data_IF_821993008798
#
_entry.id   IF_821993008798
#
_cell.length_a   1.000
_cell.length_b   1.000
_cell.length_c   1.000
_cell.angle_alpha   90.00
_cell.angle_beta   90.00
_cell.angle_gamma   90.00
#
_symmetry.space_group_name_H-M   'P 1'
#
loop_
_entity.id
_entity.type
_entity.pdbx_description
1 polymer ?
#
# COMPACT_ATOMS: atom_id res chain seq x y z
N UNK A 1 -1.95 -1.80 10.73
CA UNK A 1 -2.68 -2.20 9.92
C UNK A 1 -4.11 -1.03 10.43
N UNK A 2 -4.42 -0.55 9.60
CA UNK A 2 -5.33 0.54 9.76
C UNK A 2 -6.89 0.14 9.02
N UNK A 3 -7.85 0.02 9.85
CA UNK A 3 -9.36 -0.47 9.53
C UNK A 3 -9.79 0.52 8.27
N UNK A 4 -10.27 0.02 6.92
CA UNK A 4 -10.29 0.68 6.04
C UNK A 4 -11.76 1.74 6.35
N UNK A 5 -12.61 1.07 7.38
CA UNK A 5 -13.52 2.04 8.23
C UNK A 5 -13.80 3.21 8.49
N UNK A 6 -12.27 3.23 9.30
CA UNK A 6 -11.91 4.31 10.17
C UNK A 6 -11.27 5.55 9.05
N UNK A 7 -10.79 5.53 8.18
CA UNK A 7 -10.19 6.17 7.32
C UNK A 7 -11.24 6.81 6.44
N UNK A 8 -11.09 8.25 6.13
CA UNK A 8 -12.02 9.24 6.01
C UNK A 8 -11.37 9.50 4.03
N UNK A 9 -11.44 8.73 3.27
CA UNK A 9 -11.19 9.33 1.67
C UNK A 9 -12.38 10.06 1.12
N UNK A 10 -13.43 11.16 2.00
CA UNK A 10 -14.27 11.73 1.41
C UNK A 10 -13.79 13.51 0.50
N UNK A 11 -12.90 13.44 0.52
CA UNK A 11 -11.87 14.17 -0.21
C UNK A 11 -11.04 13.68 -1.29
N UNK A 12 -11.11 12.12 -1.85
CA UNK A 12 -10.59 11.39 -2.73
C UNK A 12 -10.79 12.10 -4.06
N UNK A 13 -9.87 12.56 -4.26
CA UNK A 13 -10.09 12.87 -6.15
C UNK A 13 -9.93 11.32 -7.11
N UNK A 14 -9.66 10.46 -7.00
CA UNK A 14 -9.63 8.87 -6.78
C UNK A 14 -11.44 8.58 -7.41
N UNK A 15 -11.95 8.41 -8.13
CA UNK A 15 -12.91 8.16 -8.61
C UNK A 15 -13.35 6.80 -9.56
N UNK A 16 -12.31 6.62 -10.05
CA UNK A 16 -11.80 5.11 -10.80
C UNK A 16 -10.44 5.11 -11.68
N UNK A 17 -10.28 3.57 -12.25
CA UNK A 17 -9.04 3.46 -13.31
C UNK A 17 -8.53 4.89 -14.02
N UNK A 18 -9.23 5.67 -14.38
CA UNK A 18 -8.94 6.25 -15.22
C UNK A 18 -8.24 7.89 -14.54
N UNK A 19 -7.94 7.88 -13.35
CA UNK A 19 -7.19 8.95 -12.57
C UNK A 19 -6.01 7.61 -11.52
N UNK A 20 -5.53 6.52 -12.78
CA UNK A 20 -4.14 5.90 -12.79
C UNK A 20 -3.52 6.38 -13.71
N UNK A 21 -2.76 7.76 -14.03
CA UNK A 21 -1.80 8.01 -14.93
C UNK A 21 -0.75 8.36 -14.73
N UNK A 22 0.29 7.61 -13.75
CA UNK A 22 1.48 8.07 -13.01
C UNK A 22 2.27 5.96 -13.78
N UNK A 23 1.67 5.60 -14.54
CA UNK A 23 2.57 3.91 -15.17
C UNK A 23 2.46 3.24 -14.37
N UNK A 24 1.46 3.06 -13.79
CA UNK A 24 0.49 1.40 -13.05
C UNK A 24 -0.72 1.87 -13.52
N UNK A 25 -1.28 0.91 -13.11
CA UNK A 25 -2.80 0.43 -13.23
C UNK A 25 -3.14 0.01 -11.98
N UNK A 26 -4.56 0.13 -12.02
CA UNK A 26 -5.40 -0.64 -10.79
C UNK A 26 -5.15 -1.96 -10.23
N UNK A 27 -4.71 -2.99 -11.65
CA UNK A 27 -4.31 -4.17 -11.47
C UNK A 27 -2.99 -4.68 -10.81
N UNK A 28 -2.38 -3.50 -11.18
CA UNK A 28 -0.71 -3.63 -11.09
C UNK A 28 -0.74 -3.44 -9.14
N UNK A 29 -1.77 -2.38 -8.55
CA UNK A 29 -1.99 -2.28 -7.17
C UNK A 29 -2.44 -3.12 -6.66
N UNK A 30 -3.34 -3.78 -7.35
CA UNK A 30 -4.30 -4.94 -6.82
C UNK A 30 -3.02 -6.22 -6.67
N UNK A 31 -1.82 -6.34 -7.71
CA UNK A 31 -1.39 -7.29 -7.17
C UNK A 31 -0.18 -7.27 -6.32
N UNK A 32 -0.16 -5.93 -6.07
CA UNK A 32 1.35 -5.63 -5.04
C UNK A 32 0.36 -5.46 -3.88
N UNK A 33 -1.24 -5.35 -3.12
CA UNK A 33 -1.38 -5.62 -2.56
C UNK A 33 -1.29 -6.81 -2.03
N UNK A 34 -1.82 -7.85 -2.78
CA UNK A 34 -1.90 -9.05 -2.24
C UNK A 34 -0.24 -9.69 -2.03
N UNK A 35 0.80 -9.52 -3.02
CA UNK A 35 2.08 -9.73 -2.70
C UNK A 35 2.65 -9.18 -1.52
N UNK A 36 2.39 -7.86 -0.84
CA UNK A 36 2.39 -7.35 0.47
C UNK A 36 2.15 -8.42 1.26
N UNK A 37 0.48 -8.92 1.64
CA UNK A 37 0.18 -9.40 2.53
C UNK A 37 0.82 -11.56 2.04
N UNK A 38 1.23 -11.84 1.31
CA UNK A 38 1.40 -13.19 1.11
C UNK A 38 2.90 -13.03 1.22
N UNK A 39 3.49 -12.48 0.54
CA UNK A 39 5.11 -12.33 0.86
C UNK A 39 5.52 -11.17 1.61
N UNK A 40 5.43 -10.00 1.64
CA UNK A 40 6.54 -8.83 2.18
C UNK A 40 6.47 -9.45 3.56
N UNK A 41 5.14 -9.12 3.82
CA UNK A 41 4.55 -9.14 5.63
C UNK A 41 5.51 -10.22 6.38
N UNK A 42 5.09 -11.67 5.41
CA UNK A 42 5.71 -12.89 5.88
C UNK A 42 7.38 -13.07 6.32
N UNK A 43 7.74 -12.15 4.79
CA UNK A 43 9.55 -11.35 5.38
C UNK A 43 9.75 -11.26 6.36
N UNK A 44 9.28 -9.95 6.18
CA UNK A 44 9.89 -8.83 6.91
C UNK A 44 9.33 -9.30 9.05
N UNK A 45 8.20 -10.43 8.65
CA UNK A 45 7.77 -10.83 10.25
C UNK A 45 8.92 -11.92 10.65
N UNK A 46 9.37 -12.97 9.88
CA UNK A 46 10.85 -13.70 9.84
C UNK A 46 12.24 -12.74 10.12
N UNK A 47 11.93 -11.55 9.90
CA UNK A 47 13.36 -10.54 10.41
C UNK A 47 14.21 -10.48 9.13
N UNK A 48 13.20 -10.66 7.84
CA UNK A 48 14.00 -10.74 6.21
C UNK A 48 13.30 -9.29 6.34
N UNK A 49 14.65 -8.29 5.21
CA UNK A 49 15.02 -7.24 4.82
C UNK A 49 14.36 -7.17 3.29
N UNK A 50 14.80 -5.49 2.94
CA UNK A 50 14.63 -5.12 1.39
C UNK A 50 15.01 -5.71 0.53
N UNK A 51 16.74 -6.10 1.11
CA UNK A 51 17.83 -6.80 -0.07
C UNK A 51 17.27 -8.31 -0.25
N UNK A 52 16.59 -8.94 0.82
CA UNK A 52 16.09 -10.45 0.88
C UNK A 52 14.92 -10.16 -0.30
N UNK A 53 14.04 -9.61 -0.34
CA UNK A 53 12.83 -9.13 -1.54
C UNK A 53 13.72 -8.28 -2.90
N UNK A 54 15.05 -7.84 -2.67
CA UNK A 54 15.15 -7.70 -4.09
C UNK A 54 15.85 -8.92 -4.67
N UNK A 55 16.52 -9.69 -3.91
CA UNK A 55 17.38 -10.95 -4.51
C UNK A 55 15.97 -12.49 -4.84
N UNK A 56 14.61 -12.20 -4.31
CA UNK A 56 13.76 -13.18 -4.69
C UNK A 56 13.03 -12.04 -5.97
N UNK A 57 13.38 -10.83 -6.12
CA UNK A 57 13.02 -10.51 -7.55
C UNK A 57 13.57 -10.51 -8.29
N UNK A 58 15.22 -10.68 -8.05
CA UNK A 58 15.87 -11.60 -9.40
C UNK A 58 15.62 -12.46 -9.69
N UNK A 59 15.61 -13.18 -8.51
CA UNK A 59 15.63 -14.84 -8.55
C UNK A 59 14.04 -15.25 -10.12
N UNK A 60 13.03 -14.14 -9.59
CA UNK A 60 11.93 -14.53 -10.44
C UNK A 60 11.50 -14.22 -11.41
N UNK A 61 12.36 -12.75 -11.96
CA UNK A 61 12.48 -11.78 -12.96
C UNK A 61 11.27 -10.67 -12.80
N UNK A 62 10.96 -10.82 -11.27
CA UNK A 62 10.26 -9.19 -11.22
C UNK A 62 10.83 -8.17 -10.99
N UNK A 63 9.83 -7.06 -11.76
CA UNK A 63 10.52 -5.44 -11.90
C UNK A 63 9.83 -4.61 -11.80
N UNK A 64 10.14 -3.18 -11.07
CA UNK A 64 9.04 -2.54 -11.44
C UNK A 64 7.59 -2.56 -10.41
N UNK A 65 6.23 -1.80 -10.60
CA UNK A 65 4.87 -2.01 -9.49
C UNK A 65 4.81 -3.91 -9.26
N UNK A 66 5.44 -4.44 -10.10
CA UNK A 66 5.27 -5.70 -9.68
C UNK A 66 6.57 -6.61 -9.28
N UNK A 67 7.39 -5.95 -8.38
CA UNK A 67 8.06 -6.51 -7.32
C UNK A 67 8.28 -6.76 -5.97
N UNK A 68 8.56 -7.41 -5.46
CA UNK A 68 8.23 -7.11 -3.83
C UNK A 68 9.21 -6.21 -2.84
N UNK A 69 9.76 -5.67 -3.58
CA UNK A 69 10.85 -4.98 -3.55
C UNK A 69 10.63 -3.71 -3.60
N UNK A 70 9.54 -2.71 -4.38
CA UNK A 70 8.22 -1.73 -4.71
C UNK A 70 7.87 -1.68 -4.14
N UNK A 71 7.02 -3.20 -3.72
CA UNK A 71 6.02 -3.02 -3.14
C UNK A 71 6.12 -3.07 -1.63
N UNK A 72 7.41 -3.49 -1.18
CA UNK A 72 7.99 -3.25 0.51
C UNK A 72 7.85 -1.49 0.60
N UNK A 73 8.69 -0.79 -0.56
CA UNK A 73 8.80 0.05 -0.45
C UNK A 73 7.84 1.51 -0.66
N UNK A 74 6.83 0.94 -1.11
CA UNK A 74 5.08 1.58 -1.19
C UNK A 74 4.20 1.40 -0.04
N UNK A 75 4.50 0.48 0.80
CA UNK A 75 3.93 0.54 1.72
C UNK A 75 4.55 0.12 3.36
N UNK A 76 5.79 0.03 3.39
CA UNK A 76 6.53 0.12 4.49
C UNK A 76 7.05 1.04 4.81
N UNK A 77 7.54 1.53 3.45
CA UNK A 77 9.07 3.01 3.52
C UNK A 77 8.32 4.61 3.02
N UNK A 78 9.05 5.00 2.24
CA UNK A 78 8.77 6.77 2.00
C UNK A 78 7.31 6.69 1.48
N UNK A 79 7.61 5.86 0.59
CA UNK A 79 5.89 5.72 -0.26
C UNK A 79 4.38 5.23 0.28
N UNK A 80 4.65 4.68 1.55
CA UNK A 80 3.69 4.45 2.82
C UNK A 80 2.27 5.35 2.53
N UNK A 81 1.66 4.43 2.87
CA UNK A 81 -0.12 5.57 3.19
C UNK A 81 0.65 6.23 4.05
N UNK A 82 -0.16 7.45 3.83
CA UNK A 82 0.17 8.29 5.29
C UNK A 82 -1.14 9.31 5.43
N UNK A 83 -1.43 8.60 7.05
CA UNK A 83 -2.72 9.21 7.39
C UNK A 83 -2.40 9.99 8.73
N UNK A 84 -3.32 11.35 9.15
CA UNK A 84 -3.11 11.94 10.26
C UNK A 84 -4.48 11.28 10.98
N UNK A 85 -4.12 11.08 11.74
CA UNK A 85 -5.01 11.18 13.32
C UNK A 85 -6.30 12.18 13.66
N UNK A 86 -7.25 12.08 13.69
CA UNK A 86 -7.86 13.26 13.84
C UNK A 86 -9.29 12.64 14.82
N UNK A 87 -9.05 12.85 16.06
CA UNK A 87 -10.57 12.49 16.64
C UNK A 87 -11.38 11.49 16.93
N UNK A 88 -10.74 10.32 16.28
CA UNK A 88 -11.31 8.94 16.43
C UNK A 88 -11.37 8.46 14.76
N UNK A 89 -10.66 9.23 13.92
CA UNK A 89 -10.61 9.09 12.44
C UNK A 89 -9.42 8.88 11.75
N UNK A 90 -8.83 9.17 10.77
CA UNK A 90 -7.91 9.31 9.51
C UNK A 90 -8.00 10.13 8.75
N UNK A 91 -7.42 10.86 8.44
CA UNK A 91 -7.95 11.46 7.31
C UNK A 91 -6.41 10.97 6.30
N UNK A 92 -6.73 11.12 5.10
CA UNK A 92 -5.85 10.97 3.76
C UNK A 92 -4.64 11.77 3.68
N UNK A 93 -3.24 11.42 3.81
CA UNK A 93 -2.33 12.66 3.46
C UNK A 93 -1.72 12.18 2.15
N UNK A 94 -1.67 10.92 1.88
CA UNK A 94 -1.24 10.20 0.75
C UNK A 94 -1.90 8.78 0.44
N UNK A 95 -1.55 8.33 -0.58
CA UNK A 95 -1.64 7.06 -1.29
C UNK A 95 -3.38 6.54 -1.32
N UNK A 96 -4.55 7.61 -1.60
CA UNK A 96 -5.49 7.41 -2.17
C UNK A 96 -5.84 6.26 -3.25
N UNK A 97 -4.60 6.13 -4.21
CA UNK A 97 -5.07 5.18 -5.02
C UNK A 97 -5.09 3.17 -4.55
N UNK A 98 -4.14 3.68 -3.39
CA UNK A 98 -3.80 2.37 -2.67
C UNK A 98 -5.15 2.10 -1.68
N UNK A 99 -5.74 2.93 -1.59
CA UNK A 99 -6.93 2.94 -0.23
C UNK A 99 -8.14 2.51 -1.28
N UNK A 100 -8.17 3.14 -2.26
CA UNK A 100 -9.33 3.34 -3.45
C UNK A 100 -9.12 1.55 -3.79
N UNK A 101 -7.97 0.88 -4.34
CA UNK A 101 -8.04 -0.50 -4.49
C UNK A 101 -8.33 -1.85 -3.87
N UNK A 102 -7.67 -0.97 -2.21
CA UNK A 102 -8.30 -2.08 -0.98
C UNK A 102 -9.78 -1.99 -0.70
N UNK A 103 -10.45 -0.94 -1.20
CA UNK A 103 -11.92 -1.21 -0.78
C UNK A 103 -12.40 -1.91 -2.15
N UNK A 104 -11.90 -1.78 -3.04
CA UNK A 104 -12.70 -2.23 -4.27
C UNK A 104 -11.97 -3.94 -4.16
N UNK A 105 -10.87 -4.31 -3.72
CA UNK A 105 -11.14 -5.76 -3.27
C UNK A 105 -11.61 -6.23 -2.20
N UNK A 106 -12.14 -5.52 -1.40
CA UNK A 106 -13.08 -6.00 -0.26
C UNK A 106 -11.94 -6.02 0.97
N UNK A 107 -10.62 -5.59 1.02
CA UNK A 107 -10.02 -5.41 2.43
C UNK A 107 -10.70 -5.22 3.75
N UNK A 108 -10.60 -5.61 4.74
CA UNK A 108 -11.17 -4.48 5.90
C UNK A 108 -10.13 -3.87 6.58
N UNK A 109 -8.80 -4.09 6.35
CA UNK A 109 -7.55 -3.18 6.20
C UNK A 109 -6.50 -2.62 5.87
N UNK A 110 -5.88 -1.71 5.81
CA UNK A 110 -4.42 -1.46 5.14
C UNK A 110 -3.35 -1.49 5.86
N UNK A 111 -1.91 -1.36 5.38
CA UNK A 111 -1.05 -0.93 6.07
C UNK A 111 -0.86 0.48 5.95
N UNK A 112 -0.68 1.07 6.84
CA UNK A 112 -0.67 2.92 6.43
C UNK A 112 0.30 3.35 8.07
N UNK A 113 0.95 4.59 7.33
CA UNK A 113 1.56 5.41 8.42
C UNK A 113 0.33 6.38 9.20
N UNK A 114 0.69 6.40 10.42
CA UNK A 114 -0.28 7.11 11.09
C UNK A 114 0.59 8.24 11.54
N UNK A 115 0.62 9.26 11.53
CA UNK A 115 1.00 10.44 12.28
C UNK A 115 0.11 11.13 13.36
N UNK A 116 0.73 10.41 14.02
CA UNK A 116 -0.26 11.31 15.63
C UNK A 116 0.46 12.80 15.17
N UNK A 117 -0.76 13.78 15.18
CA UNK A 117 -0.31 14.90 15.29
C UNK A 117 -0.32 15.53 17.04
N UNK A 118 0.73 15.36 17.58
CA UNK A 118 0.74 15.80 18.84
C UNK A 118 0.29 17.66 18.76
#
# INVERSE_FOLDING_TARGET
MVALSDIDDSDSRIVGGQDFGKGYSPQDLEWALNAFVDVVVPTVAAGGTIDDLRARDAAEGRMGTRSYSDTYSGFLDGDAIKLDGVSGSFEVKNGYHRIWVARRMGLDSIPARVNDGG
#
